data_IF_026883011512
#
_entry.id   IF_026883011512
#
_cell.length_a   1.000
_cell.length_b   1.000
_cell.length_c   1.000
_cell.angle_alpha   90.00
_cell.angle_beta   90.00
_cell.angle_gamma   90.00
#
_symmetry.space_group_name_H-M   'P 1'
#
loop_
_entity.id
_entity.type
_entity.pdbx_description
1 polymer ?
#
# COMPACT_ATOMS: atom_id res chain seq x y z
N UNK A 1 -10.17 -19.47 18.76
CA UNK A 1 -11.19 -19.34 17.75
C UNK A 1 -12.71 -18.98 18.80
N UNK A 2 -13.09 -19.76 19.74
CA UNK A 2 -14.45 -19.49 20.57
C UNK A 2 -14.25 -17.83 20.34
N UNK A 3 -13.94 -17.63 21.17
CA UNK A 3 -14.09 -16.06 21.36
C UNK A 3 -14.31 -15.23 20.31
N UNK A 4 -13.46 -15.12 19.46
CA UNK A 4 -13.55 -14.21 18.37
C UNK A 4 -14.54 -14.20 17.05
N UNK A 5 -15.43 -15.67 17.15
CA UNK A 5 -16.84 -16.20 16.44
C UNK A 5 -17.97 -15.18 17.56
N UNK A 6 -17.79 -15.14 18.84
CA UNK A 6 -18.75 -14.69 19.85
C UNK A 6 -18.43 -12.87 19.66
N UNK A 7 -17.41 -12.49 19.48
CA UNK A 7 -17.61 -11.24 18.94
C UNK A 7 -17.58 -10.69 17.21
N UNK A 8 -18.30 -11.11 17.01
CA UNK A 8 -18.35 -11.40 15.20
C UNK A 8 -17.25 -10.98 14.45
N UNK A 9 -15.84 -11.56 14.92
CA UNK A 9 -14.61 -11.48 14.24
C UNK A 9 -14.08 -13.29 13.75
N UNK A 10 -13.73 -12.62 12.23
CA UNK A 10 -12.71 -13.95 11.64
C UNK A 10 -11.77 -13.96 11.74
N UNK A 11 -11.21 -14.59 12.68
CA UNK A 11 -10.02 -15.12 13.54
C UNK A 11 -8.91 -15.72 12.46
N UNK A 12 -7.73 -14.87 11.87
CA UNK A 12 -6.74 -16.13 11.28
C UNK A 12 -5.30 -16.36 12.18
N UNK A 13 -5.00 -17.71 12.22
CA UNK A 13 -3.67 -17.54 13.01
C UNK A 13 -2.43 -17.44 12.19
N UNK A 14 -1.18 -16.51 12.87
CA UNK A 14 -0.47 -16.21 12.34
C UNK A 14 1.02 -16.19 13.85
N UNK A 15 2.37 -16.93 13.12
CA UNK A 15 2.95 -16.99 13.44
C UNK A 15 3.71 -16.01 13.80
N UNK A 16 4.69 -15.60 15.04
CA UNK A 16 5.32 -14.42 15.50
C UNK A 16 6.23 -14.39 14.31
N UNK A 17 6.11 -12.81 14.05
CA UNK A 17 7.92 -12.19 12.84
C UNK A 17 6.74 -10.75 12.83
N UNK A 18 7.95 -9.87 12.22
CA UNK A 18 7.65 -8.26 12.09
C UNK A 18 6.13 -8.53 11.14
N UNK A 19 5.49 -7.60 11.23
CA UNK A 19 4.32 -7.48 10.37
C UNK A 19 2.92 -8.71 10.24
N UNK A 20 3.63 -9.35 11.03
CA UNK A 20 2.66 -10.68 11.12
C UNK A 20 2.69 -10.91 9.15
N UNK A 21 1.18 -11.31 9.13
CA UNK A 21 0.87 -11.71 7.79
C UNK A 21 0.36 -10.48 6.71
N UNK A 22 -0.53 -9.07 7.62
CA UNK A 22 -1.22 -8.08 6.81
C UNK A 22 -0.03 -7.04 6.34
N UNK A 23 0.20 -7.07 7.59
CA UNK A 23 0.95 -5.45 7.68
C UNK A 23 2.42 -6.10 6.94
N UNK A 24 3.47 -7.33 7.11
CA UNK A 24 3.99 -7.78 6.56
C UNK A 24 4.24 -7.09 4.82
N UNK A 25 3.16 -7.68 4.35
CA UNK A 25 2.65 -7.47 2.86
C UNK A 25 2.29 -6.41 2.48
N UNK A 26 2.03 -5.89 3.27
CA UNK A 26 1.27 -4.03 3.06
C UNK A 26 2.51 -3.03 2.26
N UNK A 27 3.90 -3.98 3.31
CA UNK A 27 5.08 -3.18 3.31
C UNK A 27 5.52 -2.90 1.60
N UNK A 28 5.58 -4.03 0.90
CA UNK A 28 6.09 -4.40 -0.47
C UNK A 28 5.14 -3.97 -1.66
N UNK A 29 3.80 -3.83 -0.74
CA UNK A 29 2.93 -3.20 -1.98
C UNK A 29 2.58 -1.60 -1.65
N UNK A 30 2.77 -1.05 -0.84
CA UNK A 30 3.20 0.82 -0.69
C UNK A 30 3.93 0.87 -1.22
N UNK A 31 5.12 0.38 -0.90
CA UNK A 31 6.56 0.98 -1.96
C UNK A 31 6.25 0.76 -3.05
N UNK A 32 6.06 -0.32 -3.49
CA UNK A 32 5.65 -0.15 -5.13
C UNK A 32 4.71 0.29 -5.74
N UNK A 33 3.72 0.98 -5.18
CA UNK A 33 2.88 2.20 -5.26
C UNK A 33 3.49 3.39 -5.07
N UNK A 34 4.78 4.09 -4.44
CA UNK A 34 5.32 5.30 -4.26
C UNK A 34 6.31 5.06 -5.47
N UNK A 35 6.83 4.05 -5.75
CA UNK A 35 7.90 3.42 -6.81
C UNK A 35 7.04 3.91 -8.21
N UNK A 36 6.19 3.79 -8.67
CA UNK A 36 5.25 3.82 -9.90
C UNK A 36 5.20 5.74 -9.54
N UNK A 37 5.33 6.24 -8.82
CA UNK A 37 5.43 7.94 -8.64
C UNK A 37 6.57 8.20 -9.03
N UNK A 38 7.48 8.35 -8.28
CA UNK A 38 8.42 8.41 -8.82
C UNK A 38 9.29 8.08 -10.47
N UNK A 39 8.48 6.90 -11.02
CA UNK A 39 8.57 6.77 -12.62
C UNK A 39 7.47 7.59 -12.90
N UNK A 40 6.61 8.10 -12.64
CA UNK A 40 5.69 9.03 -13.84
C UNK A 40 4.32 8.74 -13.37
N UNK A 41 4.28 8.17 -12.51
CA UNK A 41 2.32 7.89 -12.26
C UNK A 41 2.26 8.84 -11.15
N UNK A 42 0.79 10.02 -11.49
CA UNK A 42 -0.17 10.54 -10.42
C UNK A 42 -0.65 9.52 -9.09
N UNK A 43 -0.38 10.26 -8.05
CA UNK A 43 -1.10 9.70 -7.25
C UNK A 43 -2.99 9.22 -7.46
N UNK A 44 -3.60 9.68 -8.23
CA UNK A 44 -4.64 9.57 -9.03
C UNK A 44 -4.87 8.58 -9.77
N UNK A 45 -3.45 7.88 -10.72
CA UNK A 45 -3.43 7.02 -11.59
C UNK A 45 -3.35 6.12 -10.92
N UNK A 46 -2.63 6.08 -10.02
CA UNK A 46 -1.87 4.89 -9.08
C UNK A 46 -3.41 4.18 -8.22
N UNK A 47 -4.10 5.27 -7.03
CA UNK A 47 -5.44 4.74 -6.68
C UNK A 47 -6.58 4.33 -7.46
N UNK A 48 -6.65 5.15 -8.82
CA UNK A 48 -7.79 4.89 -9.58
C UNK A 48 -7.67 3.45 -10.28
N UNK A 49 -6.54 3.08 -10.81
CA UNK A 49 -6.45 1.44 -11.03
C UNK A 49 -6.64 0.72 -10.23
N UNK A 50 -6.19 0.63 -9.01
CA UNK A 50 -6.84 -0.18 -7.96
C UNK A 50 -8.13 -0.19 -6.94
N UNK A 51 -8.54 0.99 -7.12
CA UNK A 51 -10.37 0.96 -7.17
C UNK A 51 -11.09 0.79 -8.54
N UNK A 52 -10.82 0.65 -9.47
CA UNK A 52 -11.27 -0.08 -10.29
C UNK A 52 -10.92 -1.39 -10.87
N UNK A 53 -9.75 -2.10 -10.18
CA UNK A 53 -9.35 -3.76 -10.01
C UNK A 53 -10.28 -3.89 -8.79
N UNK A 54 -11.09 -3.09 -7.82
CA UNK A 54 -12.13 -3.30 -6.83
C UNK A 54 -11.25 -3.52 -5.02
N UNK A 55 -10.28 -2.61 -5.28
CA UNK A 55 -9.93 -2.78 -3.85
C UNK A 55 -10.48 -1.39 -3.62
N UNK A 56 -11.11 -1.48 -1.88
CA UNK A 56 -11.82 -0.70 -1.26
C UNK A 56 -11.29 0.66 -1.20
N UNK A 57 -10.12 1.18 -1.69
CA UNK A 57 -9.20 2.18 -1.15
C UNK A 57 -8.07 2.23 -2.02
N UNK A 58 -7.14 3.14 -3.26
CA UNK A 58 -6.21 3.09 -3.18
C UNK A 58 -5.04 3.00 -2.67
N UNK A 59 -3.79 2.25 -2.47
CA UNK A 59 -2.56 2.50 -1.54
C UNK A 59 -2.22 4.33 -1.17
N UNK A 60 -2.07 5.36 -2.23
CA UNK A 60 -2.01 6.21 -1.14
C UNK A 60 -2.79 7.11 -0.87
N UNK A 61 -4.40 6.74 -1.12
CA UNK A 61 -5.51 7.64 -0.22
C UNK A 61 -5.07 7.08 1.08
N UNK A 62 -4.67 5.60 1.56
CA UNK A 62 -4.71 4.75 2.37
C UNK A 62 -3.77 5.34 3.23
N UNK A 63 -2.46 5.59 2.69
CA UNK A 63 -1.36 6.25 3.68
C UNK A 63 -1.72 7.67 3.69
N UNK A 64 -2.56 8.41 3.04
CA UNK A 64 -3.22 9.33 3.58
C UNK A 64 -4.46 9.23 4.77
N UNK A 65 -4.95 8.65 4.85
CA UNK A 65 -6.03 8.06 5.64
C UNK A 65 -5.52 7.76 6.95
N UNK A 66 -4.12 6.90 6.92
CA UNK A 66 -3.43 6.48 7.77
C UNK A 66 -2.51 7.22 8.56
N UNK A 67 -2.00 7.91 8.19
CA UNK A 67 -1.14 9.44 8.83
C UNK A 67 0.02 8.82 8.33
N UNK A 68 1.08 9.64 7.25
CA UNK A 68 2.24 9.28 6.65
C UNK A 68 3.65 9.49 7.85
N UNK A 69 3.24 10.12 8.97
CA UNK A 69 4.10 11.31 9.98
C UNK A 69 4.14 8.85 10.68
N UNK A 70 3.17 8.40 10.78
CA UNK A 70 3.25 6.94 11.09
C UNK A 70 4.30 6.60 11.04
N UNK A 71 4.69 5.96 9.54
CA UNK A 71 5.53 5.30 9.12
C UNK A 71 6.72 6.33 8.89
N UNK A 72 7.22 7.30 8.36
CA UNK A 72 7.76 7.83 9.18
C UNK A 72 8.72 8.22 10.36
N UNK A 73 7.67 8.35 11.47
CA UNK A 73 8.31 8.02 12.70
C UNK A 73 8.89 6.31 13.13
N UNK A 74 8.25 5.33 12.48
CA UNK A 74 8.51 4.21 12.22
C UNK A 74 9.99 3.70 11.58
N UNK A 75 10.39 4.60 10.73
CA UNK A 75 11.61 3.88 10.10
C UNK A 75 12.44 5.00 10.96
N UNK A 76 12.24 5.98 10.89
CA UNK A 76 13.28 6.93 11.89
C UNK A 76 13.65 6.73 13.40
N UNK A 77 12.80 5.35 13.86
CA UNK A 77 12.94 4.51 14.96
C UNK A 77 14.09 3.49 14.42
N UNK A 78 14.18 2.84 13.14
CA UNK A 78 15.25 1.66 13.10
C UNK A 78 16.72 2.47 13.31
N UNK A 79 17.26 1.49 13.56
CA UNK A 79 19.23 1.92 13.85
C UNK A 79 19.59 2.71 12.55
N UNK A 80 19.39 1.45 11.94
CA UNK A 80 19.83 1.42 10.43
C UNK A 80 18.46 1.60 8.97
N UNK A 81 17.97 2.90 9.26
CA UNK A 81 16.89 2.91 8.71
C UNK A 81 17.07 2.53 6.94
N UNK A 82 16.48 1.53 6.23
CA UNK A 82 16.60 1.63 5.12
C UNK A 82 16.55 2.66 3.62
N UNK A 83 17.50 3.09 2.94
CA UNK A 83 17.60 3.84 2.13
C UNK A 83 16.97 3.81 0.97
N UNK A 84 15.45 3.82 0.68
CA UNK A 84 14.65 3.51 -0.13
C UNK A 84 13.67 4.66 -0.78
N UNK A 85 14.10 4.69 -1.98
CA UNK A 85 13.77 6.26 -2.75
C UNK A 85 12.17 6.16 -2.26
N UNK A 86 11.02 4.94 -2.65
CA UNK A 86 9.87 4.82 -2.45
C UNK A 86 9.65 5.94 -1.42
N UNK A 87 10.19 5.93 -0.22
CA UNK A 87 9.99 6.84 0.71
C UNK A 87 10.30 8.19 0.74
N UNK A 88 11.01 8.72 -0.06
CA UNK A 88 11.86 10.22 -0.27
C UNK A 88 9.92 11.20 -0.36
N UNK A 89 9.02 10.96 -0.81
CA UNK A 89 7.99 11.96 -1.24
C UNK A 89 6.86 11.97 -0.02
N UNK A 90 6.77 10.80 0.69
CA UNK A 90 6.32 10.66 1.58
C UNK A 90 7.19 11.23 2.92
N UNK A 91 8.32 10.97 3.34
CA UNK A 91 9.17 11.57 4.35
C UNK A 91 9.43 13.26 3.94
N UNK A 92 9.05 14.10 2.85
CA UNK A 92 9.03 15.24 2.24
C UNK A 92 7.54 15.69 3.02
N UNK A 93 6.85 14.72 2.43
CA UNK A 93 5.58 15.69 2.63
C UNK A 93 5.40 16.19 4.67
N UNK A 94 5.56 14.88 4.89
CA UNK A 94 5.59 14.87 6.47
C UNK A 94 6.51 16.06 6.94
N UNK A 95 7.94 16.20 6.26
CA UNK A 95 8.75 17.66 6.73
C UNK A 95 7.71 19.06 6.27
N UNK A 96 6.83 18.69 5.24
CA UNK A 96 6.07 20.32 5.07
C UNK A 96 4.93 20.23 6.34
N UNK A 97 4.89 19.43 6.96
CA UNK A 97 3.72 19.19 7.67
C UNK A 97 2.13 18.66 7.69
N UNK A 98 2.40 17.92 5.66
CA UNK A 98 1.22 17.52 5.28
C UNK A 98 1.03 15.79 5.48
N UNK A 99 0.37 15.35 6.60
CA UNK A 99 0.48 14.69 7.29
C UNK A 99 -0.55 13.71 6.98
N UNK A 100 -1.52 13.80 5.61
CA UNK A 100 -2.82 12.98 4.81
C UNK A 100 -3.94 13.74 5.89
N UNK A 101 -5.15 13.13 5.83
CA UNK A 101 -6.32 13.02 5.64
C UNK A 101 -6.73 13.81 7.56
N UNK A 102 -5.86 13.93 8.42
CA UNK A 102 -6.10 14.15 9.76
C UNK A 102 -5.54 16.12 9.64
N UNK A 103 -4.65 16.10 8.61
CA UNK A 103 -4.33 17.87 7.88
C UNK A 103 -4.70 18.66 7.60
N UNK A 104 -5.17 17.60 6.38
CA UNK A 104 -6.68 18.23 5.15
C UNK A 104 -5.64 18.35 3.78
N UNK A 105 -4.01 17.73 4.31
CA UNK A 105 -3.16 17.47 3.14
C UNK A 105 -2.08 16.30 3.06
N UNK A 106 -2.00 15.46 2.05
CA UNK A 106 -1.29 14.78 2.21
C UNK A 106 -0.34 14.58 1.24
N UNK A 107 -0.49 12.97 0.02
CA UNK A 107 -0.53 13.34 -1.46
C UNK A 107 -1.54 13.76 -1.90
N UNK A 108 -2.95 13.83 -1.71
CA UNK A 108 -4.45 14.74 -1.42
C UNK A 108 -4.35 15.92 -0.72
N UNK A 109 -5.39 16.73 -1.24
CA UNK A 109 -5.69 17.15 -0.76
C UNK A 109 -6.96 16.98 -0.67
N UNK A 110 -7.79 17.41 0.97
CA UNK A 110 -8.44 17.07 1.24
C UNK A 110 -9.75 18.40 1.68
N UNK A 111 -11.07 18.13 0.93
CA UNK A 111 -12.31 18.74 1.09
C UNK A 111 -12.52 18.63 2.55
N UNK A 112 -12.54 19.76 3.36
CA UNK A 112 -12.85 20.06 4.95
C UNK A 112 -13.92 19.54 5.31
N UNK A 113 -15.22 19.62 4.47
CA UNK A 113 -16.65 19.21 4.64
C UNK A 113 -16.74 17.37 4.51
N UNK A 114 -15.96 17.60 3.45
CA UNK A 114 -16.86 16.14 2.84
C UNK A 114 -15.58 14.89 2.69
N UNK A 115 -14.36 15.79 2.78
CA UNK A 115 -12.93 14.67 2.63
C UNK A 115 -13.12 13.81 1.42
N UNK A 116 -13.38 14.24 0.28
CA UNK A 116 -13.25 14.02 -0.57
C UNK A 116 -11.96 14.80 -1.14
N UNK A 117 -11.32 13.76 -1.81
CA UNK A 117 -9.67 13.66 -2.60
C UNK A 117 -9.65 14.46 -3.97
N UNK A 118 -8.83 15.34 -3.90
CA UNK A 118 -8.17 16.53 -4.71
C UNK A 118 -7.08 16.68 -5.02
N UNK A 119 -6.52 16.44 -6.42
CA UNK A 119 -5.53 16.66 -6.96
C UNK A 119 -4.83 17.85 -6.65
N UNK A 120 -3.05 17.37 -6.19
CA UNK A 120 -2.37 18.75 -5.51
C UNK A 120 -1.45 18.72 -7.18
N UNK A 121 -1.54 19.61 -7.32
CA UNK A 121 -0.57 20.49 -8.24
C UNK A 121 1.33 20.43 -7.88
N UNK A 122 1.08 20.94 -6.44
CA UNK A 122 2.27 21.15 -5.47
C UNK A 122 2.74 19.25 -5.22
N UNK A 123 2.41 18.45 -5.09
CA UNK A 123 2.44 17.04 -4.68
C UNK A 123 3.01 16.51 -5.97
N UNK A 124 2.27 16.85 -7.28
CA UNK A 124 2.79 16.50 -8.21
C UNK A 124 4.01 16.71 -9.42
N UNK A 125 4.26 17.91 -8.42
CA UNK A 125 5.48 18.75 -8.88
C UNK A 125 6.63 18.49 -8.24
N UNK A 126 6.42 18.05 -6.83
CA UNK A 126 7.21 17.40 -5.87
C UNK A 126 7.85 15.96 -6.07
N UNK A 127 6.84 15.56 -6.38
CA UNK A 127 7.37 13.47 -7.29
C UNK A 127 8.22 13.70 -8.13
N UNK A 128 7.64 14.80 -9.44
CA UNK A 128 8.63 14.88 -10.30
C UNK A 128 9.95 15.69 -10.22
N UNK A 129 10.16 16.68 -9.44
CA UNK A 129 11.05 16.86 -8.57
C UNK A 129 12.20 15.62 -7.90
N UNK A 130 12.07 15.11 -7.23
CA UNK A 130 12.40 13.79 -6.59
C UNK A 130 12.96 13.31 -7.93
N UNK A 131 11.63 12.43 -8.69
CA UNK A 131 12.16 11.62 -10.01
C UNK A 131 13.48 11.91 -10.81
N UNK A 132 13.65 13.73 -10.68
CA UNK A 132 14.58 14.01 -11.80
C UNK A 132 16.30 14.00 -10.75
N UNK A 133 15.92 14.23 -9.80
CA UNK A 133 17.44 14.06 -8.71
C UNK A 133 17.35 12.62 -8.19
N UNK A 134 16.88 11.52 -8.48
CA UNK A 134 17.10 10.24 -8.79
C UNK A 134 17.66 9.91 -10.24
N UNK A 135 17.68 10.64 -10.78
CA UNK A 135 17.88 10.35 -12.62
C UNK A 135 16.53 9.30 -13.00
N UNK A 136 15.46 8.70 -12.21
CA UNK A 136 14.39 7.76 -12.58
C UNK A 136 13.81 8.29 -13.86
N UNK A 137 13.41 7.66 -14.97
CA UNK A 137 12.90 7.59 -16.35
C UNK A 137 11.70 7.61 -16.16
N UNK A 138 10.79 8.93 -16.87
CA UNK A 138 9.63 8.55 -16.64
C UNK A 138 8.73 8.08 -17.61
N UNK A 139 7.78 7.15 -17.56
CA UNK A 139 7.13 6.16 -18.02
C UNK A 139 5.40 6.35 -18.20
N UNK A 140 4.76 6.04 -19.21
CA UNK A 140 3.53 5.92 -19.19
C UNK A 140 3.02 4.63 -19.16
N UNK A 141 1.76 4.27 -18.31
CA UNK A 141 1.52 3.23 -17.59
C UNK A 141 -0.21 2.94 -17.80
N UNK A 142 -0.39 1.69 -18.04
CA UNK A 142 -1.60 1.12 -17.75
C UNK A 142 -2.08 0.77 -16.85
N UNK A 143 -3.88 0.68 -16.82
CA UNK A 143 -4.11 0.27 -15.26
C UNK A 143 -3.73 -1.23 -15.10
N UNK A 144 -4.02 -1.64 -15.85
CA UNK A 144 -3.26 -3.33 -16.15
C UNK A 144 -1.83 -3.57 -15.41
N UNK A 145 -0.96 -2.69 -15.51
CA UNK A 145 0.27 -2.51 -15.31
C UNK A 145 0.73 -1.89 -14.13
N UNK A 146 -0.15 -1.20 -13.61
CA UNK A 146 -0.27 -0.57 -12.34
C UNK A 146 -0.37 -1.60 -11.27
N UNK A 147 -1.62 -1.86 -11.66
CA UNK A 147 -2.30 -3.30 -10.68
C UNK A 147 -1.35 -4.39 -10.60
N UNK A 148 -0.57 -4.90 -11.52
CA UNK A 148 -0.21 -6.05 -11.29
C UNK A 148 1.22 -5.35 -10.99
N UNK A 149 1.94 -4.59 -11.20
CA UNK A 149 3.02 -3.99 -10.61
C UNK A 149 2.98 -3.82 -8.72
N UNK A 150 1.82 -3.74 -8.49
CA UNK A 150 1.87 -3.21 -6.74
C UNK A 150 1.03 -4.76 -6.18
N UNK A 151 0.19 -5.52 -7.09
CA UNK A 151 -0.02 -6.99 -6.58
C UNK A 151 1.09 -7.77 -6.41
N UNK A 152 1.85 -8.06 -7.30
CA UNK A 152 3.14 -9.03 -7.73
C UNK A 152 3.88 -9.06 -6.39
N UNK A 153 4.51 -7.73 -6.27
CA UNK A 153 5.14 -7.50 -4.58
C UNK A 153 4.46 -8.27 -3.21
N UNK A 154 3.18 -8.02 -3.52
CA UNK A 154 2.23 -8.33 -2.24
C UNK A 154 1.87 -10.05 -2.55
N UNK A 155 1.95 -10.02 -3.48
CA UNK A 155 2.05 -12.16 -3.74
C UNK A 155 3.08 -12.53 -3.24
N UNK A 156 4.17 -12.16 -3.99
CA UNK A 156 5.49 -12.61 -3.80
C UNK A 156 5.71 -12.71 -1.78
N UNK A 157 5.19 -11.76 -1.59
CA UNK A 157 5.60 -11.28 0.36
C UNK A 157 4.70 -12.53 1.01
N UNK A 158 3.41 -12.83 0.26
CA UNK A 158 2.58 -13.83 1.09
C UNK A 158 3.35 -15.28 0.97
N UNK A 159 3.77 -15.65 -0.32
CA UNK A 159 4.56 -16.64 -0.95
C UNK A 159 5.92 -16.90 0.32
N UNK A 160 6.43 -16.01 0.59
CA UNK A 160 7.21 -16.08 1.70
C UNK A 160 6.65 -16.53 2.70
N UNK A 161 5.58 -15.96 3.38
CA UNK A 161 5.01 -16.07 4.33
C UNK A 161 4.21 -17.21 4.84
N UNK A 162 3.87 -17.96 3.28
CA UNK A 162 3.78 -19.34 3.61
C UNK A 162 5.23 -20.56 3.52
N UNK A 163 6.10 -19.79 2.98
CA UNK A 163 7.45 -20.50 3.27
C UNK A 163 7.73 -20.78 4.31
N UNK A 164 7.63 -19.81 5.38
CA UNK A 164 8.10 -19.49 6.66
C UNK A 164 7.33 -20.22 7.80
N UNK A 165 5.98 -20.71 7.29
CA UNK A 165 4.78 -21.01 7.91
C UNK A 165 4.55 -20.10 9.02
N UNK A 166 4.25 -18.78 8.49
CA UNK A 166 3.94 -18.01 9.21
C UNK A 166 2.28 -17.94 8.95
N UNK A 167 2.06 -17.98 8.24
CA UNK A 167 0.39 -18.29 7.61
C UNK A 167 0.70 -20.07 7.65
N UNK A 168 -1.08 -20.91 7.70
CA UNK A 168 -0.88 -22.27 7.51
C UNK A 168 -1.31 -22.92 6.14
N UNK A 169 -1.40 -21.80 5.45
CA UNK A 169 -2.44 -22.43 3.98
C UNK A 169 -2.98 -20.72 3.24
N UNK A 170 -2.82 -21.17 1.75
CA UNK A 170 -2.75 -19.47 1.07
C UNK A 170 -4.11 -18.79 1.04
N UNK A 171 -5.42 -19.75 1.33
CA UNK A 171 -6.43 -19.04 1.86
C UNK A 171 -6.75 -18.13 3.24
N UNK A 172 -5.90 -18.36 4.22
CA UNK A 172 -5.87 -17.55 5.87
C UNK A 172 -5.37 -16.23 5.25
N UNK A 173 -4.36 -15.79 4.48
CA UNK A 173 -3.62 -14.81 3.93
C UNK A 173 -4.58 -13.96 2.92
N UNK A 174 -5.52 -14.37 1.92
CA UNK A 174 -6.81 -14.30 1.48
C UNK A 174 -7.83 -13.67 2.57
N UNK A 175 -7.99 -14.41 3.38
CA UNK A 175 -9.37 -14.06 4.29
C UNK A 175 -8.60 -12.57 4.83
N UNK A 176 -7.26 -12.79 5.14
CA UNK A 176 -6.69 -11.58 5.92
C UNK A 176 -6.90 -10.06 5.30
N UNK A 177 -6.77 -10.70 3.59
CA UNK A 177 -6.74 -9.39 2.71
C UNK A 177 -8.05 -8.58 2.73
N UNK A 178 -9.06 -9.86 2.56
CA UNK A 178 -10.52 -9.33 2.47
C UNK A 178 -11.13 -8.73 3.49
N UNK A 179 -10.58 -9.23 4.90
CA UNK A 179 -11.53 -8.49 5.63
C UNK A 179 -10.52 -7.26 6.34
N UNK A 180 -9.35 -7.21 5.73
CA UNK A 180 -8.28 -6.45 7.14
C UNK A 180 -7.83 -5.91 6.05
N UNK A 181 -8.11 -5.35 4.55
CA UNK A 181 -7.11 -4.89 3.71
C UNK A 181 -7.65 -4.16 2.18
N UNK A 182 -8.88 -4.57 2.21
CA UNK A 182 -10.50 -4.19 1.16
C UNK A 182 -10.13 -5.07 -0.25
N UNK A 183 -9.25 -5.96 0.09
CA UNK A 183 -9.21 -6.76 -1.40
C UNK A 183 -10.81 -7.13 -1.86
N UNK A 184 -10.63 -6.90 -3.01
CA UNK A 184 -12.22 -7.63 -3.69
C UNK A 184 -12.49 -8.58 -3.53
N UNK A 185 -13.54 -9.31 -2.74
CA UNK A 185 -13.91 -10.57 -2.69
C UNK A 185 -14.13 -11.67 -3.92
N UNK A 186 -15.04 -10.59 -4.59
CA UNK A 186 -15.40 -11.48 -6.09
C UNK A 186 -13.73 -11.60 -7.05
N UNK A 187 -12.59 -11.58 -6.37
CA UNK A 187 -11.71 -12.08 -7.23
C UNK A 187 -10.55 -12.64 -6.20
N UNK A 188 -11.75 -13.62 -4.99
CA UNK A 188 -11.26 -14.13 -4.05
C UNK A 188 -10.54 -13.74 -3.25
N UNK A 189 -8.47 -13.80 -3.47
CA UNK A 189 -7.78 -12.74 -2.37
C UNK A 189 -6.38 -12.74 -3.20
N UNK A 190 -5.36 -12.14 -2.68
CA UNK A 190 -4.19 -11.90 -3.30
C UNK A 190 -3.57 -13.01 -3.61
N UNK A 191 -3.27 -14.33 -2.83
CA UNK A 191 -2.71 -15.89 -3.13
C UNK A 191 -3.87 -16.37 -4.44
N UNK A 192 -5.35 -16.43 -3.65
CA UNK A 192 -6.00 -16.82 -5.16
C UNK A 192 -5.92 -16.30 -6.50
N UNK A 193 -5.75 -15.01 -6.79
CA UNK A 193 -5.18 -13.77 -7.59
C UNK A 193 -3.92 -14.15 -8.18
N UNK A 194 -3.13 -14.40 -7.54
CA UNK A 194 -1.95 -14.48 -7.81
C UNK A 194 -1.64 -16.23 -7.94
N UNK A 195 -2.08 -16.99 -7.90
CA UNK A 195 -2.00 -18.12 -8.32
C UNK A 195 -2.84 -18.78 -9.65
N UNK A 196 -4.17 -18.07 -10.06
CA UNK A 196 -4.05 -17.80 -11.35
C UNK A 196 -3.54 -17.22 -12.38
N UNK A 197 -2.60 -16.78 -11.71
CA UNK A 197 -1.40 -16.00 -13.05
C UNK A 197 0.08 -16.69 -12.92
N UNK A 198 -0.04 -17.92 -11.90
CA UNK A 198 1.54 -18.66 -11.80
C UNK A 198 2.58 -17.50 -11.03
N UNK A 199 2.07 -16.31 -10.01
CA UNK A 199 2.70 -15.82 -9.79
C UNK A 199 3.55 -16.77 -8.79
N UNK A 200 3.46 -17.59 -7.45
CA UNK A 200 4.46 -18.20 -7.16
C UNK A 200 3.83 -19.95 -6.69
#
# INVERSE_FOLDING_TARGET
MKLARRIRKVPVLSRVCYGFIGNRMVMPYMREAQMLLLEGATPAQVDGALERFGMAMGPIAVADLSGLDVSYKARQALPDPPDDPANNVADRLVEMGRLGQKTGAGFYRYDAGTRKRLDDDEVEALIRSEAEALGIAVQDFSDEEIVDRVLRPLVDEGARILQEGIAQRPGDIDIVYIYGYGFPAHRGGPMFYGAAREWF
#
